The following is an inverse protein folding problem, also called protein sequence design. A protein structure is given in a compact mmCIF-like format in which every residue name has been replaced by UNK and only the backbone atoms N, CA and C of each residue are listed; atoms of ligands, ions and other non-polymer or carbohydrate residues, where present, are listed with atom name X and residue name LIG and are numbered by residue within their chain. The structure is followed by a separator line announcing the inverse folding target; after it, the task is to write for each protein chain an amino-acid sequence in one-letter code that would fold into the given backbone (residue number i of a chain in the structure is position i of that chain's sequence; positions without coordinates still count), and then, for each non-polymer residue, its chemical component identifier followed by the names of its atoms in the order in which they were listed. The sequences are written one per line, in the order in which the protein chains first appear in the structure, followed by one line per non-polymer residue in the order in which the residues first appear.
data_IF_228035571604
#
_entry.id   IF_228035571604
#
_cell.length_a   1.000
_cell.length_b   1.000
_cell.length_c   1.000
_cell.angle_alpha   90.00
_cell.angle_beta   90.00
_cell.angle_gamma   90.00
#
_symmetry.space_group_name_H-M   'P 1'
#
loop_
_entity.id
_entity.type
_entity.pdbx_description
1 polymer ?
#
# COMPACT_ATOMS: atom_id res chain seq x y z
N UNK A 1 18.07 -20.35 9.62
CA UNK A 1 18.00 -19.26 9.98
C UNK A 1 16.13 -19.24 10.03
N UNK A 2 15.81 -18.28 10.44
CA UNK A 2 14.12 -18.40 10.71
C UNK A 2 14.02 -17.88 9.40
N UNK A 3 12.74 -18.33 8.30
CA UNK A 3 12.05 -17.69 6.91
C UNK A 3 11.26 -16.33 7.38
N UNK A 4 11.71 -15.68 6.59
CA UNK A 4 11.15 -14.17 6.82
C UNK A 4 9.52 -14.25 5.99
N UNK A 5 8.96 -13.34 6.37
CA UNK A 5 7.42 -13.86 5.82
C UNK A 5 7.38 -12.72 4.57
N UNK A 6 6.33 -12.95 3.86
CA UNK A 6 6.25 -12.58 2.64
C UNK A 6 5.12 -12.08 2.40
N UNK A 7 4.00 -11.53 2.96
CA UNK A 7 2.74 -11.28 2.89
C UNK A 7 2.66 -10.26 2.32
N UNK A 8 3.53 -9.38 3.32
CA UNK A 8 3.87 -7.81 2.30
C UNK A 8 4.69 -7.51 1.51
N UNK A 9 4.01 -6.57 0.21
CA UNK A 9 4.52 -6.39 -0.88
C UNK A 9 4.49 -4.44 -0.63
N UNK A 10 5.35 -3.90 -1.21
CA UNK A 10 5.68 -3.38 -1.71
C UNK A 10 5.85 -2.88 -2.90
N UNK A 11 5.45 -1.31 -4.03
CA UNK A 11 6.65 -1.42 -5.28
C UNK A 11 6.44 0.84 -5.56
N UNK A 12 7.49 0.89 -5.95
CA UNK A 12 7.95 2.51 -5.83
C UNK A 12 8.44 2.62 -7.44
N UNK A 13 8.31 4.29 -8.20
CA UNK A 13 8.58 4.35 -9.49
C UNK A 13 10.07 4.04 -9.60
N UNK A 14 11.13 3.78 -8.54
CA UNK A 14 12.33 3.63 -8.77
C UNK A 14 12.96 2.48 -8.24
N UNK A 15 11.84 1.57 -8.83
CA UNK A 15 12.52 -0.09 -8.48
C UNK A 15 12.48 -0.43 -10.03
N UNK A 16 13.42 -1.11 -10.53
CA UNK A 16 13.72 -1.76 -10.94
C UNK A 16 12.66 -2.53 -12.23
N UNK A 17 12.42 -2.41 -13.50
CA UNK A 17 10.97 -2.50 -14.18
C UNK A 17 9.66 -2.00 -13.84
N UNK A 18 9.69 -1.22 -12.68
CA UNK A 18 8.76 -0.88 -12.24
C UNK A 18 7.63 0.18 -13.45
N UNK A 19 6.44 -0.38 -13.43
CA UNK A 19 5.72 0.43 -14.52
C UNK A 19 5.71 1.76 -14.27
N UNK A 20 5.67 2.79 -15.76
CA UNK A 20 5.45 4.31 -15.30
C UNK A 20 4.19 4.41 -15.13
N UNK A 21 3.80 5.50 -13.76
CA UNK A 21 2.43 6.29 -13.48
C UNK A 21 2.43 7.47 -14.44
N UNK A 22 2.08 7.92 -15.35
CA UNK A 22 2.01 9.18 -15.79
C UNK A 22 0.16 9.76 -16.19
N UNK A 23 -0.25 10.94 -16.63
CA UNK A 23 -1.18 11.94 -16.86
C UNK A 23 -1.65 10.76 -18.30
N UNK A 24 -1.53 9.50 -18.41
CA UNK A 24 -2.68 8.50 -19.84
C UNK A 24 -3.15 7.80 -19.25
N UNK A 25 -4.55 7.80 -20.47
CA UNK A 25 -5.35 6.30 -20.11
C UNK A 25 -4.97 5.00 -19.92
N UNK A 26 -5.45 4.33 -18.78
CA UNK A 26 -4.58 2.99 -18.65
C UNK A 26 -3.97 2.93 -17.68
N UNK A 27 -3.25 3.99 -17.48
CA UNK A 27 -1.62 4.20 -16.61
C UNK A 27 -2.07 3.46 -15.47
N UNK A 28 -2.69 3.55 -14.71
CA UNK A 28 -3.09 3.27 -12.93
C UNK A 28 -3.81 1.34 -13.35
N UNK A 29 -3.96 1.36 -14.25
CA UNK A 29 -4.83 -0.04 -14.37
C UNK A 29 -3.08 -1.16 -14.65
N UNK A 30 -2.45 0.08 -15.67
CA UNK A 30 -1.35 -0.98 -16.19
C UNK A 30 -0.24 -1.09 -14.67
N UNK A 31 -0.41 0.21 -13.47
CA UNK A 31 0.16 0.00 -12.54
C UNK A 31 -0.12 -0.90 -11.59
N UNK A 32 -1.89 -1.37 -11.63
CA UNK A 32 -2.47 -2.50 -10.31
C UNK A 32 -2.19 -3.68 -10.85
N UNK A 33 -2.19 -3.65 -12.49
CA UNK A 33 -2.04 -5.20 -13.14
C UNK A 33 -0.64 -5.70 -12.62
N UNK A 34 0.25 -4.62 -12.39
CA UNK A 34 1.65 -4.75 -11.87
C UNK A 34 1.79 -5.45 -10.75
N UNK A 35 1.38 -4.57 -9.77
CA UNK A 35 1.51 -5.05 -8.39
C UNK A 35 0.37 -6.24 -7.99
N UNK A 36 -0.52 -6.01 -8.17
CA UNK A 36 -1.81 -6.68 -7.95
C UNK A 36 -1.50 -8.43 -8.00
N UNK A 37 -0.93 -8.71 -9.82
CA UNK A 37 -1.58 -10.05 -9.90
C UNK A 37 -0.31 -10.66 -10.89
N UNK A 38 0.65 -9.79 -11.55
CA UNK A 38 1.47 -9.98 -12.61
C UNK A 38 2.82 -10.50 -11.69
N UNK A 39 3.08 -9.33 -11.13
CA UNK A 39 4.75 -8.97 -11.03
C UNK A 39 5.72 -8.61 -11.80
N UNK A 40 6.67 -7.57 -11.31
CA UNK A 40 7.79 -7.02 -12.28
C UNK A 40 8.94 -7.40 -11.94
N UNK A 41 10.01 -6.77 -13.12
CA UNK A 41 11.21 -6.99 -13.00
C UNK A 41 11.69 -8.03 -13.29
N UNK A 42 11.52 -9.07 -14.58
CA UNK A 42 11.66 -10.53 -14.71
C UNK A 42 12.97 -10.03 -14.85
N UNK A 43 13.71 -10.93 -14.50
CA UNK A 43 15.46 -11.67 -14.79
C UNK A 43 15.90 -12.73 -14.74
N UNK A 44 16.58 -13.40 -15.28
CA UNK A 44 17.22 -14.46 -14.98
C UNK A 44 18.96 -14.25 -14.52
N UNK A 45 18.71 -15.46 -13.53
CA UNK A 45 20.04 -15.55 -12.30
C UNK A 45 21.22 -16.24 -12.72
N UNK A 46 22.54 -15.72 -13.18
CA UNK A 46 23.40 -16.43 -13.62
C UNK A 46 24.34 -17.84 -12.65
N UNK A 47 23.95 -17.46 -11.65
CA UNK A 47 23.95 -18.91 -10.38
C UNK A 47 23.40 -18.72 -9.60
N UNK A 48 23.11 -20.21 -8.83
CA UNK A 48 22.49 -19.97 -7.52
C UNK A 48 23.12 -20.96 -6.73
N UNK A 49 23.32 -20.63 -4.94
CA UNK A 49 23.54 -22.29 -4.56
C UNK A 49 23.40 -21.99 -3.16
N UNK A 50 23.19 -23.10 -2.15
CA UNK A 50 22.62 -22.76 -0.73
C UNK A 50 23.58 -23.48 0.27
N UNK A 51 23.75 -22.52 1.19
CA UNK A 51 24.73 -23.10 2.12
C UNK A 51 24.27 -22.50 3.20
N UNK A 52 24.77 -23.44 4.36
CA UNK A 52 24.08 -23.15 5.92
C UNK A 52 22.62 -22.11 6.15
N UNK A 53 21.85 -22.91 5.23
CA UNK A 53 20.39 -22.15 5.26
C UNK A 53 19.97 -20.55 4.61
N UNK A 54 21.13 -20.21 3.79
CA UNK A 54 20.94 -18.89 3.29
C UNK A 54 21.27 -19.33 1.42
N UNK A 55 20.10 -19.04 1.05
CA UNK A 55 20.46 -19.32 -0.93
C UNK A 55 21.22 -17.91 -1.25
N UNK A 56 21.76 -18.02 -2.18
CA UNK A 56 22.39 -16.65 -2.59
C UNK A 56 22.17 -16.91 -3.94
N UNK A 57 22.17 -16.10 -4.61
CA UNK A 57 21.38 -15.74 -6.14
C UNK A 57 22.05 -14.51 -6.73
N UNK A 58 23.26 -14.91 -7.60
CA UNK A 58 23.95 -14.11 -8.23
C UNK A 58 23.08 -13.41 -9.96
N UNK A 59 23.15 -12.36 -9.75
CA UNK A 59 22.26 -11.53 -10.78
C UNK A 59 22.95 -11.07 -11.99
N UNK A 60 23.01 -10.71 -13.09
CA UNK A 60 23.79 -9.49 -13.60
C UNK A 60 24.18 -8.86 -12.98
N UNK A 61 25.18 -7.49 -13.49
CA UNK A 61 25.75 -6.26 -13.01
C UNK A 61 24.57 -5.64 -12.90
N UNK A 62 23.73 -5.64 -13.70
CA UNK A 62 22.19 -3.86 -14.29
C UNK A 62 21.13 -4.85 -13.28
N UNK A 63 21.23 -6.20 -13.18
CA UNK A 63 20.06 -6.74 -12.45
C UNK A 63 19.81 -6.76 -11.12
N UNK A 64 19.71 -5.35 -10.33
CA UNK A 64 19.26 -4.44 -9.00
C UNK A 64 18.21 -4.35 -8.54
N UNK A 65 18.15 -5.65 -7.23
CA UNK A 65 17.10 -5.83 -6.54
C UNK A 65 16.88 -5.00 -5.25
N UNK A 66 15.64 -4.04 -4.63
CA UNK A 66 16.27 -3.56 -3.65
C UNK A 66 16.14 -4.59 -1.95
N UNK A 67 16.73 -3.89 -1.32
CA UNK A 67 16.90 -4.76 -0.03
C UNK A 67 15.45 -4.86 0.73
N UNK A 68 15.60 -6.14 1.24
CA UNK A 68 13.89 -6.39 1.79
C UNK A 68 12.78 -6.52 1.42
N UNK A 69 12.59 -7.03 0.37
CA UNK A 69 11.49 -7.00 -1.30
C UNK A 69 11.63 -8.36 -1.30
N UNK A 70 10.19 -8.85 -1.46
CA UNK A 70 9.50 -10.06 -1.62
C UNK A 70 9.70 -10.18 -3.04
N UNK A 71 10.67 -11.62 -3.93
CA UNK A 71 11.06 -11.81 -4.90
C UNK A 71 9.88 -13.38 -4.74
N UNK A 72 9.64 -13.39 -6.43
CA UNK A 72 9.52 -14.69 -6.78
C UNK A 72 10.46 -15.07 -7.44
N UNK A 73 10.88 -16.61 -6.99
CA UNK A 73 11.89 -17.14 -8.17
C UNK A 73 11.25 -18.30 -8.78
N UNK A 74 11.59 -18.82 -9.58
CA UNK A 74 11.13 -20.46 -10.35
C UNK A 74 12.04 -20.89 -11.35
N UNK A 75 12.09 -21.93 -11.12
CA UNK A 75 12.80 -22.59 -12.53
C UNK A 75 14.00 -23.45 -11.92
N UNK A 76 13.79 -23.76 -10.36
CA UNK A 76 15.49 -24.07 -9.51
C UNK A 76 15.44 -25.54 -9.55
N UNK A 77 16.35 -26.31 -9.46
CA UNK A 77 16.53 -27.02 -8.55
C UNK A 77 17.38 -27.10 -7.51
N UNK A 78 16.82 -27.48 -5.82
CA UNK A 78 15.93 -28.20 -5.99
C UNK A 78 14.33 -27.18 -5.64
N UNK A 79 13.29 -27.97 -6.26
CA UNK A 79 12.27 -27.47 -6.40
C UNK A 79 11.59 -26.49 -5.47
N UNK A 80 12.00 -26.46 -4.25
CA UNK A 80 11.40 -26.07 -2.67
C UNK A 80 11.75 -24.74 -2.69
N UNK A 81 12.90 -24.28 -3.59
CA UNK A 81 13.30 -22.92 -4.32
C UNK A 81 12.33 -21.81 -5.09
N UNK A 82 11.24 -22.79 -5.81
CA UNK A 82 10.36 -22.16 -6.35
C UNK A 82 8.67 -21.89 -5.63
N UNK A 83 9.46 -20.12 -5.25
CA UNK A 83 8.82 -19.69 -4.25
C UNK A 83 8.51 -18.42 -4.26
N UNK A 84 7.88 -17.65 -2.71
CA UNK A 84 8.18 -16.33 -2.89
C UNK A 84 9.19 -16.09 -1.80
N UNK A 85 9.88 -15.54 -1.81
CA UNK A 85 11.15 -15.04 -0.56
C UNK A 85 11.57 -13.99 -0.67
N UNK A 86 11.57 -13.40 0.56
CA UNK A 86 12.03 -12.00 1.29
C UNK A 86 13.13 -11.88 1.69
N UNK A 87 13.70 -10.78 0.96
CA UNK A 87 15.68 -10.76 0.55
C UNK A 87 16.10 -10.21 1.74
N UNK A 88 17.01 -10.67 2.58
CA UNK A 88 17.75 -10.47 3.58
C UNK A 88 18.97 -9.46 3.29
N UNK A 89 19.24 -9.78 1.82
CA UNK A 89 20.44 -8.71 1.11
C UNK A 89 19.42 -8.72 -0.10
N UNK A 90 19.83 -7.13 -0.36
CA UNK A 90 19.27 -6.82 -2.39
C UNK A 90 20.47 -6.90 -2.87
N UNK A 91 20.36 -5.82 -4.04
CA UNK A 91 21.80 -5.53 -4.62
C UNK A 91 21.59 -6.62 -6.33
N UNK A 92 22.60 -6.94 -6.63
CA UNK A 92 22.77 -8.07 -7.61
C UNK A 92 23.27 -9.92 -7.15
N UNK A 93 23.39 -9.44 -5.80
CA UNK A 93 23.94 -10.54 -5.25
C UNK A 93 22.62 -10.92 -3.89
N UNK A 94 21.53 -11.82 -4.54
CA UNK A 94 20.40 -11.88 -3.64
C UNK A 94 21.13 -12.40 -2.66
N UNK A 95 20.01 -12.85 -1.27
CA UNK A 95 20.32 -13.48 -0.20
C UNK A 95 18.87 -13.30 0.56
N UNK A 96 18.30 -15.11 0.91
CA UNK A 96 17.31 -15.18 1.68
C UNK A 96 17.39 -16.23 2.38
N UNK A 97 17.01 -16.25 3.47
CA UNK A 97 17.16 -17.89 4.11
C UNK A 97 15.95 -18.87 3.51
N UNK A 98 16.63 -20.16 3.48
CA UNK A 98 15.60 -21.37 2.92
C UNK A 98 16.36 -22.37 3.96
N UNK A 99 14.95 -23.65 4.08
CA UNK A 99 15.63 -24.44 4.11
C UNK A 99 15.92 -25.80 3.13
N UNK A 100 16.10 -25.55 2.16
CA UNK A 100 16.13 -26.38 0.79
C UNK A 100 18.25 -27.07 1.50
N UNK A 101 18.63 -28.16 0.71
CA UNK A 101 19.39 -28.86 0.98
C UNK A 101 20.69 -27.52 0.62
N UNK A 102 22.18 -27.83 1.28
CA UNK A 102 23.21 -27.04 0.45
C UNK A 102 23.65 -27.42 -0.45
N UNK A 103 24.38 -26.93 -1.32
CA UNK A 103 24.46 -27.32 -2.57
C UNK A 103 24.19 -26.46 -3.70
N UNK A 104 24.76 -26.63 -5.52
CA UNK A 104 24.55 -25.81 -6.18
C UNK A 104 22.57 -25.85 -6.41
N UNK A 105 22.44 -24.55 -6.62
CA UNK A 105 20.86 -25.01 -7.60
C UNK A 105 21.19 -24.50 -9.33
N UNK A 106 20.65 -25.46 -9.64
CA UNK A 106 20.47 -25.91 -11.17
C UNK A 106 19.47 -25.60 -11.63
N UNK A 107 19.42 -25.14 -13.40
CA UNK A 107 18.30 -24.59 -13.72
C UNK A 107 17.56 -23.70 -14.51
N UNK A 108 16.86 -23.22 -15.21
CA UNK A 108 17.09 -21.94 -15.64
C UNK A 108 16.05 -20.95 -15.10
N UNK A 109 16.81 -20.26 -13.85
CA UNK A 109 16.38 -19.72 -12.49
C UNK A 109 15.75 -18.29 -13.18
N UNK A 110 14.82 -18.00 -12.96
CA UNK A 110 14.47 -16.31 -12.79
C UNK A 110 13.56 -16.28 -11.97
N UNK A 111 14.09 -14.96 -11.74
CA UNK A 111 13.41 -13.65 -10.33
C UNK A 111 13.09 -12.93 -10.67
N UNK A 112 11.64 -12.54 -10.44
CA UNK A 112 11.23 -11.03 -10.09
C UNK A 112 10.19 -10.54 -8.97
N UNK A 113 9.74 -9.61 -8.95
CA UNK A 113 9.37 -9.08 -7.36
C UNK A 113 7.85 -9.51 -7.71
N UNK A 114 7.94 -9.66 -6.87
CA UNK A 114 6.21 -10.98 -6.44
C UNK A 114 4.96 -9.91 -6.34
N UNK A 115 4.05 -10.36 -6.82
CA UNK A 115 3.03 -9.74 -6.91
C UNK A 115 1.83 -10.02 -5.75
N UNK A 116 0.88 -9.34 -5.26
CA UNK A 116 -0.07 -8.88 -4.21
C UNK A 116 -1.08 -9.98 -4.14
N UNK A 117 -1.21 -11.27 -5.12
CA UNK A 117 -2.00 -12.32 -5.06
C UNK A 117 -4.07 -11.91 -5.05
N UNK A 118 -4.03 -11.02 -6.39
CA UNK A 118 -5.19 -11.13 -6.90
C UNK A 118 -5.62 -11.15 -7.99
N UNK A 119 -7.01 -10.66 -8.57
CA UNK A 119 -6.72 -11.31 -9.69
C UNK A 119 -7.88 -9.98 -10.44
N UNK A 120 -7.34 -9.89 -11.47
CA UNK A 120 -8.50 -8.94 -11.97
C UNK A 120 -9.76 -9.82 -13.03
N UNK A 121 -10.48 -9.92 -12.11
CA UNK A 121 -12.13 -10.38 -12.38
C UNK A 121 -12.75 -10.11 -14.08
N UNK A 122 -12.76 -8.39 -14.22
CA UNK A 122 -13.16 -8.03 -15.48
C UNK A 122 -12.13 -6.90 -16.05
N UNK A 123 -12.37 -7.20 -16.99
CA UNK A 123 -11.87 -5.94 -18.10
C UNK A 123 -12.47 -5.23 -19.75
N UNK A 124 -12.37 -4.07 -19.09
CA UNK A 124 -12.95 -3.09 -20.50
C UNK A 124 -11.32 -2.31 -21.24
N UNK A 125 -11.87 -1.48 -22.28
CA UNK A 125 -11.13 -0.70 -22.66
C UNK A 125 -10.12 0.13 -21.92
N UNK A 126 -10.66 0.43 -21.17
CA UNK A 126 -10.05 1.90 -20.11
C UNK A 126 -10.72 1.56 -18.58
N UNK A 127 -11.43 0.08 -18.41
CA UNK A 127 -12.10 -0.56 -16.93
C UNK A 127 -11.59 -1.90 -16.48
N UNK A 128 -11.34 -2.07 -14.99
CA UNK A 128 -10.82 -2.73 -14.43
C UNK A 128 -11.19 -3.34 -13.45
N UNK A 129 -11.51 -4.78 -12.96
CA UNK A 129 -12.38 -4.93 -12.13
C UNK A 129 -11.21 -5.73 -10.95
N UNK A 130 -10.54 -5.50 -9.80
CA UNK A 130 -10.11 -6.44 -8.98
C UNK A 130 -10.61 -7.16 -7.95
N UNK A 131 -9.91 -8.18 -8.00
CA UNK A 131 -11.05 -9.02 -6.50
C UNK A 131 -9.15 -9.59 -5.64
N UNK A 132 -9.41 -9.98 -4.36
CA UNK A 132 -8.99 -10.39 -3.81
C UNK A 132 -8.80 -11.93 -4.16
N UNK A 133 -7.72 -12.38 -4.08
CA UNK A 133 -8.06 -13.95 -4.04
C UNK A 133 -7.71 -14.72 -2.48
N UNK A 134 -7.54 -13.78 -1.43
CA UNK A 134 -7.68 -14.39 -0.48
C UNK A 134 -9.02 -14.68 -0.01
N UNK A 135 -9.58 -16.46 0.20
CA UNK A 135 -10.97 -16.73 0.53
C UNK A 135 -11.24 -16.28 2.37
N UNK A 136 -10.36 -15.59 3.39
CA UNK A 136 -10.45 -15.33 4.25
C UNK A 136 -11.07 -13.63 4.32
N UNK A 137 -11.03 -13.19 2.99
CA UNK A 137 -11.56 -12.05 3.17
C UNK A 137 -13.03 -11.75 2.53
N UNK A 138 -14.06 -11.01 2.71
CA UNK A 138 -15.33 -10.95 1.81
C UNK A 138 -14.75 -10.88 0.05
N UNK A 139 -14.01 -10.95 0.28
CA UNK A 139 -13.74 -11.07 -2.09
C UNK A 139 -14.54 -10.13 -2.52
N UNK A 140 -14.50 -9.08 -2.13
CA UNK A 140 -15.28 -7.32 -2.61
C UNK A 140 -14.56 -6.92 -4.17
N UNK A 141 -14.94 -6.22 -4.98
CA UNK A 141 -14.66 -5.62 -6.36
C UNK A 141 -14.57 -4.30 -5.97
N UNK A 142 -12.94 -4.08 -6.70
CA UNK A 142 -12.69 -2.60 -6.87
C UNK A 142 -13.10 -2.52 -8.30
N UNK A 143 -13.74 -1.39 -8.90
CA UNK A 143 -13.85 -0.96 -10.00
C UNK A 143 -13.20 0.44 -10.50
N UNK A 144 -12.42 0.26 -11.35
CA UNK A 144 -11.61 0.89 -11.92
C UNK A 144 -11.79 1.73 -12.81
N UNK A 145 -12.62 3.15 -13.42
CA UNK A 145 -12.12 3.66 -14.63
C UNK A 145 -11.16 4.79 -14.94
N UNK A 146 -10.66 3.99 -15.79
CA UNK A 146 -8.86 4.89 -16.05
C UNK A 146 -9.14 5.90 -17.49
N UNK A 147 -10.61 5.99 -17.83
CA UNK A 147 -11.00 6.96 -18.96
C UNK A 147 -10.53 8.30 -19.24
N UNK A 148 -9.97 8.93 -18.01
CA UNK A 148 -9.36 10.42 -17.71
C UNK A 148 -8.13 10.16 -17.52
N UNK A 149 -7.32 10.96 -18.44
CA UNK A 149 -5.85 11.04 -18.10
C UNK A 149 -5.32 11.34 -16.70
N UNK A 150 -5.78 12.48 -15.90
CA UNK A 150 -5.22 12.89 -14.67
C UNK A 150 -5.73 11.97 -13.18
N UNK A 151 -6.99 11.25 -13.39
CA UNK A 151 -7.34 10.05 -12.39
C UNK A 151 -8.57 9.43 -12.70
N UNK A 152 -8.47 8.24 -11.98
CA UNK A 152 -9.19 7.23 -12.19
C UNK A 152 -10.77 7.57 -11.47
N UNK A 153 -11.74 6.68 -12.37
CA UNK A 153 -12.43 6.32 -11.23
C UNK A 153 -12.70 5.48 -10.58
N UNK A 154 -13.30 5.10 -8.99
CA UNK A 154 -12.57 4.37 -8.56
C UNK A 154 -14.00 3.72 -7.47
N UNK A 155 -14.79 2.55 -7.53
CA UNK A 155 -15.78 2.51 -6.51
C UNK A 155 -15.58 0.69 -5.85
N UNK A 156 -16.05 0.52 -4.71
CA UNK A 156 -16.35 -0.94 -4.26
C UNK A 156 -17.74 -1.49 -4.48
N UNK A 157 -18.14 -2.45 -4.86
CA UNK A 157 -18.88 -3.49 -5.19
C UNK A 157 -18.96 -4.76 -4.16
N UNK A 158 -20.11 -5.19 -3.94
CA UNK A 158 -20.52 -6.42 -3.56
C UNK A 158 -20.11 -7.44 -3.89
N UNK A 159 -20.52 -7.32 -5.51
CA UNK A 159 -21.20 -8.94 -6.54
C UNK A 159 -20.98 -7.87 -7.88
N UNK A 160 -19.94 -8.48 -8.45
CA UNK A 160 -20.18 -7.86 -10.30
C UNK A 160 -20.01 -8.76 -11.19
N UNK A 161 -20.59 -8.78 -12.03
CA UNK A 161 -20.99 -9.58 -13.40
C UNK A 161 -20.38 -9.29 -14.50
N UNK A 162 -19.64 -8.02 -14.97
CA UNK A 162 -18.76 -7.77 -16.09
C UNK A 162 -18.26 -6.22 -15.17
N UNK A 163 -17.03 -5.56 -16.09
CA UNK A 163 -16.81 -4.34 -16.07
C UNK A 163 -17.36 -3.09 -15.77
N UNK A 164 -18.43 -2.94 -15.97
CA UNK A 164 -19.74 -1.88 -15.79
C UNK A 164 -20.96 -2.25 -15.08
N UNK A 165 -20.92 -3.78 -14.56
CA UNK A 165 -22.14 -4.49 -14.02
C UNK A 165 -21.51 -5.29 -12.71
N UNK A 166 -22.43 -4.25 -11.82
CA UNK A 166 -22.42 -4.67 -10.58
C UNK A 166 -23.53 -4.41 -9.38
N UNK A 167 -23.83 -5.07 -8.56
CA UNK A 167 -24.70 -4.33 -7.27
C UNK A 167 -23.86 -4.37 -5.91
N UNK A 168 -24.49 -3.64 -5.00
CA UNK A 168 -24.03 -2.91 -4.07
C UNK A 168 -22.89 -2.13 -3.95
N UNK A 169 -22.99 -0.79 -4.84
CA UNK A 169 -21.98 -0.11 -4.87
C UNK A 169 -21.75 1.02 -3.74
N UNK A 170 -20.53 1.09 -3.00
CA UNK A 170 -19.96 1.75 -2.18
C UNK A 170 -19.04 2.74 -2.63
N UNK A 171 -19.25 3.91 -2.58
CA UNK A 171 -19.97 4.61 -2.26
C UNK A 171 -21.19 4.66 -3.32
N UNK A 172 -22.71 4.79 -3.06
CA UNK A 172 -23.63 4.96 -3.86
C UNK A 172 -23.75 5.98 -4.60
N UNK A 173 -24.69 6.40 -5.66
CA UNK A 173 -24.24 7.79 -6.93
C UNK A 173 -24.87 8.80 -5.53
N UNK A 174 -26.28 8.68 -4.85
CA UNK A 174 -26.01 9.88 -3.78
C UNK A 174 -25.27 10.12 -2.78
N UNK A 175 -24.29 9.15 -3.00
CA UNK A 175 -23.08 9.84 -1.36
C UNK A 175 -21.91 10.39 -2.18
N UNK A 176 -21.81 9.83 -3.51
CA UNK A 176 -20.42 10.03 -4.36
C UNK A 176 -20.47 9.72 -6.13
N UNK A 177 -21.84 10.67 -7.00
CA UNK A 177 -21.92 9.99 -8.02
C UNK A 177 -20.57 9.81 -8.81
N UNK A 178 -20.86 8.29 -9.51
CA UNK A 178 -19.87 7.73 -10.37
C UNK A 178 -18.98 7.14 -9.72
N UNK A 179 -18.67 7.24 -7.74
CA UNK A 179 -17.27 6.84 -7.54
C UNK A 179 -16.59 7.39 -6.56
N UNK A 180 -15.05 7.35 -6.61
CA UNK A 180 -14.44 8.24 -5.78
C UNK A 180 -13.36 8.28 -7.36
N UNK A 181 -12.07 9.68 -6.40
CA UNK A 181 -11.31 9.77 -7.38
C UNK A 181 -10.15 8.91 -7.07
N UNK A 182 -9.00 8.60 -8.02
CA UNK A 182 -7.63 8.62 -7.70
C UNK A 182 -6.92 8.63 -8.83
N UNK A 183 -6.00 10.24 -8.04
CA UNK A 183 -5.54 10.92 -8.77
C UNK A 183 -4.01 9.95 -9.45
N UNK A 184 -3.68 10.45 -10.54
CA UNK A 184 -2.39 10.23 -11.20
C UNK A 184 -1.58 10.96 -11.54
N UNK A 185 -1.40 12.11 -12.24
CA UNK A 185 -1.29 13.44 -12.40
C UNK A 185 -2.14 14.50 -12.65
N UNK A 186 -1.40 15.79 -12.24
CA UNK A 186 -1.75 17.12 -12.78
C UNK A 186 -2.02 17.21 -14.10
N UNK A 187 -1.22 16.18 -15.02
CA UNK A 187 -1.30 17.54 -16.41
C UNK A 187 -1.65 15.95 -16.70
N UNK A 188 -2.41 15.98 -17.84
CA UNK A 188 -2.27 15.34 -19.18
C UNK A 188 -0.96 14.91 -19.89
N UNK A 189 -0.41 14.22 -19.72
CA UNK A 189 0.92 13.91 -20.76
C UNK A 189 1.60 12.86 -20.05
N UNK A 190 2.52 12.55 -20.73
CA UNK A 190 3.63 11.53 -20.59
C UNK A 190 4.99 11.39 -19.66
N UNK A 191 4.63 12.28 -18.61
CA UNK A 191 5.70 12.85 -17.89
C UNK A 191 5.49 11.91 -16.22
N UNK A 192 6.38 11.18 -16.28
CA UNK A 192 5.95 9.62 -14.99
C UNK A 192 6.10 10.73 -13.45
N UNK A 193 5.04 10.07 -13.05
CA UNK A 193 4.85 10.47 -11.69
C UNK A 193 5.28 9.65 -10.36
N UNK A 194 6.00 10.21 -9.54
CA UNK A 194 6.27 9.13 -8.40
C UNK A 194 4.80 8.55 -7.75
N UNK A 195 5.16 7.17 -6.88
CA UNK A 195 3.99 6.88 -6.67
C UNK A 195 4.48 5.29 -5.44
N UNK A 196 3.58 5.40 -4.40
CA UNK A 196 4.21 3.78 -3.78
C UNK A 196 2.69 3.20 -3.91
N UNK A 197 2.80 1.83 -4.08
CA UNK A 197 1.44 0.96 -3.77
C UNK A 197 2.06 -0.05 -2.76
N UNK A 198 1.61 -0.16 -1.37
CA UNK A 198 1.96 -1.63 -0.15
C UNK A 198 0.61 -1.59 0.04
N UNK A 199 0.58 -3.12 0.15
CA UNK A 199 -0.17 -4.45 0.73
C UNK A 199 -0.03 -5.25 1.14
N UNK A 200 -0.90 -6.30 1.76
CA UNK A 200 -0.88 -8.05 1.90
C UNK A 200 -2.04 -8.08 1.17
N UNK A 201 -2.21 -9.22 1.17
CA UNK A 201 -3.39 -10.12 0.40
C UNK A 201 -4.45 -9.48 0.72
N UNK A 202 -5.01 -8.87 1.61
CA UNK A 202 -6.29 -8.46 1.72
C UNK A 202 -6.73 -7.04 1.70
N UNK A 203 -5.89 -5.95 1.43
CA UNK A 203 -5.82 -4.56 1.62
C UNK A 203 -4.66 -4.24 0.66
N UNK A 204 -4.71 -3.08 -0.14
CA UNK A 204 -3.48 -2.73 -0.67
C UNK A 204 -4.20 -0.99 -0.56
N UNK A 205 -2.94 -0.06 -0.52
CA UNK A 205 -3.01 1.20 -0.36
C UNK A 205 -1.79 1.74 -1.83
N UNK A 206 -2.86 2.99 -2.34
CA UNK A 206 -2.41 3.67 -3.61
C UNK A 206 -1.80 4.84 -3.34
N UNK A 207 -0.40 5.29 -3.01
CA UNK A 207 0.32 6.35 -2.72
C UNK A 207 0.67 7.17 -3.65
N UNK A 208 -0.29 8.45 -4.16
CA UNK A 208 0.78 8.89 -5.76
C UNK A 208 0.65 10.60 -4.90
N UNK A 209 2.02 10.89 -6.00
CA UNK A 209 2.39 12.66 -5.88
C UNK A 209 2.16 12.66 -7.38
N UNK A 210 0.76 13.49 -7.36
CA UNK A 210 0.74 13.33 -8.99
C UNK A 210 0.83 14.85 -9.35
N UNK A 211 1.37 15.73 -8.24
CA UNK A 211 1.81 16.87 -8.79
C UNK A 211 3.79 16.70 -9.06
N UNK A 212 4.44 15.75 -8.95
CA UNK A 212 5.73 15.95 -9.00
C UNK A 212 5.96 14.85 -9.66
N UNK A 213 6.97 15.00 -10.79
CA UNK A 213 7.74 13.97 -11.65
C UNK A 213 8.54 13.27 -10.89
N UNK A 214 9.02 11.95 -11.49
CA UNK A 214 10.30 11.26 -11.44
C UNK A 214 11.84 11.96 -10.66
N UNK A 215 11.68 13.07 -11.48
CA UNK A 215 13.43 13.68 -11.59
C UNK A 215 13.10 14.96 -10.37
N UNK A 216 11.43 15.28 -9.59
CA UNK A 216 11.96 16.06 -8.20
C UNK A 216 12.26 15.20 -7.05
N UNK A 217 13.52 15.32 -6.53
CA UNK A 217 13.93 14.69 -5.32
C UNK A 217 13.09 14.36 -4.22
N UNK A 218 13.01 13.24 -4.13
CA UNK A 218 11.99 12.27 -2.86
C UNK A 218 12.21 13.41 -1.56
N UNK A 219 13.55 13.48 -1.34
CA UNK A 219 13.41 13.87 -0.05
C UNK A 219 13.31 15.80 -0.04
N UNK A 220 12.72 16.58 -1.15
CA UNK A 220 12.37 17.64 -0.96
C UNK A 220 11.16 17.72 0.68
N UNK A 221 11.10 18.82 0.89
CA UNK A 221 10.09 19.33 2.00
C UNK A 221 8.51 19.37 1.42
N UNK A 222 8.37 19.28 0.03
CA UNK A 222 7.64 19.52 -0.66
C UNK A 222 6.55 18.18 -1.30
N UNK A 223 7.94 17.08 -0.95
CA UNK A 223 7.37 15.86 -1.42
C UNK A 223 6.00 15.34 -0.89
N UNK A 224 5.02 14.56 -1.27
CA UNK A 224 4.25 13.95 -0.27
C UNK A 224 3.21 13.11 -0.93
N UNK A 225 2.57 11.95 -0.52
CA UNK A 225 1.78 11.33 -1.37
C UNK A 225 0.44 11.31 -0.87
N UNK A 226 -0.62 11.28 -1.64
CA UNK A 226 -1.95 11.42 -1.58
C UNK A 226 -2.30 9.79 -1.52
N UNK A 227 -2.74 9.46 0.15
CA UNK A 227 -2.84 7.88 -0.04
C UNK A 227 -4.45 7.22 -0.05
N UNK A 228 -4.79 6.51 -0.84
CA UNK A 228 -5.91 6.09 -0.85
C UNK A 228 -5.99 4.45 -0.42
N UNK A 229 -7.01 3.28 -0.48
CA UNK A 229 -6.91 2.06 0.17
C UNK A 229 -7.80 1.62 -0.36
N UNK A 230 -8.05 0.40 -1.39
CA UNK A 230 -8.84 -0.79 -1.19
C UNK A 230 -8.53 -1.91 -0.71
N UNK A 231 -9.64 -2.36 0.10
CA UNK A 231 -9.53 -3.83 0.60
C UNK A 231 -10.61 -4.17 2.18
N UNK A 232 -10.78 -5.35 2.89
CA UNK A 232 -10.48 -5.60 4.24
C UNK A 232 -9.69 -5.22 5.09
N UNK A 233 -9.91 -4.32 5.44
CA UNK A 233 -9.14 -4.19 7.14
C UNK A 233 -8.83 -5.10 8.22
N UNK A 234 -9.78 -6.04 8.75
CA UNK A 234 -9.85 -7.14 9.35
C UNK A 234 -10.75 -6.68 10.38
N UNK A 235 -11.34 -7.56 11.28
CA UNK A 235 -12.32 -7.03 11.94
C UNK A 235 -11.86 -7.29 13.10
N UNK A 236 -12.53 -6.23 14.54
CA UNK A 236 -12.05 -6.12 15.65
C UNK A 236 -13.43 -7.19 16.35
N UNK A 237 -14.39 -7.38 15.68
CA UNK A 237 -15.41 -8.22 16.58
C UNK A 237 -14.92 -9.98 16.36
N UNK A 238 -15.43 -10.55 17.43
CA UNK A 238 -14.70 -11.29 17.80
C UNK A 238 -15.54 -12.60 16.74
N UNK A 239 -16.57 -12.17 16.49
CA UNK A 239 -17.76 -12.96 15.46
C UNK A 239 -16.89 -12.55 14.04
N UNK A 240 -16.26 -11.87 13.67
CA UNK A 240 -16.22 -11.81 12.47
C UNK A 240 -16.80 -10.18 11.79
N UNK A 241 -16.11 -9.33 10.90
CA UNK A 241 -17.44 -8.67 10.30
C UNK A 241 -16.73 -8.24 8.36
N UNK A 242 -17.84 -9.47 7.99
CA UNK A 242 -17.55 -9.52 6.66
C UNK A 242 -17.79 -8.21 5.70
N UNK A 243 -18.33 -7.24 6.12
CA UNK A 243 -18.58 -5.77 5.95
C UNK A 243 -17.31 -4.56 6.36
N UNK A 244 -16.17 -5.25 6.84
CA UNK A 244 -15.16 -4.40 6.80
C UNK A 244 -14.62 -4.23 5.68
N UNK A 245 -15.01 -4.30 4.37
CA UNK A 245 -14.13 -3.84 3.07
C UNK A 245 -14.36 -2.82 3.13
N UNK A 246 -13.34 -2.02 3.14
CA UNK A 246 -13.17 -0.66 2.87
C UNK A 246 -12.58 0.13 1.62
N UNK A 247 -13.45 1.23 1.19
CA UNK A 247 -12.36 2.19 -0.10
C UNK A 247 -12.27 3.62 0.31
N UNK A 248 -11.37 4.15 0.21
CA UNK A 248 -11.11 5.28 0.00
C UNK A 248 -10.82 5.90 -1.08
N UNK A 249 -11.04 7.44 -1.09
CA UNK A 249 -10.74 8.58 -2.34
C UNK A 249 -11.44 9.50 -2.30
N UNK A 250 -10.65 10.55 -3.14
CA UNK A 250 -11.14 12.30 -2.94
C UNK A 250 -12.70 12.06 -3.63
N UNK A 251 -12.93 13.07 -2.93
CA UNK A 251 -14.58 13.28 -3.30
C UNK A 251 -15.03 13.96 -4.61
N UNK A 252 -14.04 14.97 -5.17
CA UNK A 252 -13.84 15.08 -6.75
C UNK A 252 -12.94 15.47 -7.42
N UNK A 253 -12.82 15.87 -8.92
CA UNK A 253 -11.36 16.11 -9.45
C UNK A 253 -10.30 16.55 -8.91
N UNK A 254 -10.75 17.31 -7.97
CA UNK A 254 -9.78 18.77 -7.63
C UNK A 254 -7.73 18.00 -7.28
N UNK A 255 -6.99 17.94 -7.38
CA UNK A 255 -5.78 17.09 -6.94
C UNK A 255 -5.21 17.28 -5.78
N UNK A 256 -5.51 18.59 -5.32
CA UNK A 256 -5.12 19.18 -4.18
C UNK A 256 -6.41 18.53 -3.01
N UNK A 257 -7.52 17.97 -3.30
CA UNK A 257 -8.29 17.12 -2.11
C UNK A 257 -7.57 16.34 -1.52
N UNK A 258 -8.48 16.13 -0.10
CA UNK A 258 -7.62 15.75 0.58
C UNK A 258 -8.89 14.19 1.30
N UNK A 259 -9.58 14.45 0.95
CA UNK A 259 -11.05 13.69 0.91
C UNK A 259 -10.36 11.92 0.91
N UNK A 260 -10.77 10.81 2.24
CA UNK A 260 -10.28 10.02 1.81
C UNK A 260 -8.68 9.68 1.86
N UNK A 261 -8.18 10.70 2.16
CA UNK A 261 -6.59 10.95 2.67
C UNK A 261 -6.56 9.58 4.05
N UNK A 262 -5.87 9.10 3.82
CA UNK A 262 -5.11 8.54 5.15
C UNK A 262 -4.10 9.73 5.80
N UNK A 263 -3.93 9.55 6.95
CA UNK A 263 -2.56 10.00 7.90
C UNK A 263 -2.84 11.93 7.81
N UNK A 264 -4.01 12.35 7.81
CA UNK A 264 -4.24 13.79 7.31
C UNK A 264 -5.17 14.13 8.52
N UNK A 265 -5.55 13.26 9.81
CA UNK A 265 -6.38 13.33 10.44
C UNK A 265 -7.78 12.63 9.84
N UNK A 266 -9.06 13.37 10.71
CA UNK A 266 -10.58 12.95 10.72
C UNK A 266 -11.28 13.51 9.44
N UNK A 267 -10.44 12.60 8.00
CA UNK A 267 -10.95 13.11 7.20
C UNK A 267 -11.70 12.40 6.41
N UNK A 268 -13.24 12.31 6.03
CA UNK A 268 -14.08 11.61 5.41
C UNK A 268 -13.90 10.82 4.14
N UNK A 269 -15.00 10.13 3.79
CA UNK A 269 -14.74 9.67 2.33
C UNK A 269 -14.12 8.35 2.14
N UNK A 270 -14.24 7.66 3.36
CA UNK A 270 -14.01 6.32 3.49
C UNK A 270 -15.06 5.55 3.61
N UNK A 271 -15.75 4.43 2.76
CA UNK A 271 -16.97 4.08 2.61
C UNK A 271 -17.08 2.52 2.97
N UNK A 272 -17.42 1.91 3.88
CA UNK A 272 -18.12 0.44 3.73
C UNK A 272 -19.06 0.10 2.97
N UNK A 273 -19.33 -0.92 2.12
CA UNK A 273 -20.55 -1.82 1.85
C UNK A 273 -21.81 -1.18 2.84
N UNK A 274 -21.50 -1.81 4.28
CA UNK A 274 -22.42 -1.48 5.59
C UNK A 274 -21.83 -1.44 6.55
N UNK A 275 -22.78 -1.03 7.63
CA UNK A 275 -22.32 -1.07 8.72
C UNK A 275 -21.86 -2.85 9.43
N UNK A 276 -21.65 -2.83 10.94
CA UNK A 276 -21.41 -4.20 10.73
C UNK A 276 -22.36 -5.16 11.25
N UNK A 277 -23.72 -4.37 11.79
CA UNK A 277 -24.98 -4.94 11.66
C UNK A 277 -25.56 -5.34 10.34
N UNK A 278 -25.39 -5.48 9.11
CA UNK A 278 -25.32 -5.34 7.68
C UNK A 278 -26.41 -4.97 7.06
N UNK A 279 -27.17 -4.04 7.90
CA UNK A 279 -28.70 -3.39 7.68
C UNK A 279 -27.93 -2.04 7.03
N UNK A 280 -28.94 -0.84 5.86
CA UNK A 280 -28.97 -0.05 5.11
C UNK A 280 -28.19 0.27 4.22
N UNK A 281 -27.60 1.36 3.86
CA UNK A 281 -26.73 1.55 2.88
C UNK A 281 -25.16 1.85 3.33
N UNK A 282 -24.77 1.88 2.20
CA UNK A 282 -23.01 1.93 2.37
C UNK A 282 -22.96 3.31 3.45
N UNK A 283 -21.92 3.24 4.47
CA UNK A 283 -21.55 3.85 5.49
C UNK A 283 -20.52 4.42 5.16
N UNK A 284 -20.46 5.83 5.51
CA UNK A 284 -19.01 6.57 5.87
C UNK A 284 -18.51 6.08 7.08
N UNK A 285 -16.97 6.39 6.93
CA UNK A 285 -16.02 6.25 8.13
C UNK A 285 -14.88 7.00 8.42
N UNK A 286 -14.46 6.93 9.41
CA UNK A 286 -12.51 7.53 9.87
C UNK A 286 -12.08 6.83 10.12
N UNK A 287 -10.82 7.02 9.72
CA UNK A 287 -9.44 6.59 10.27
C UNK A 287 -8.71 7.24 11.45
N UNK A 288 -8.68 6.98 12.62
CA UNK A 288 -8.41 7.79 13.80
C UNK A 288 -6.93 6.62 14.40
N UNK A 289 -6.20 7.91 14.69
CA UNK A 289 -4.99 7.23 15.57
C UNK A 289 -5.60 6.94 16.93
N UNK A 290 -4.88 6.05 17.31
CA UNK A 290 -5.45 5.41 18.83
C UNK A 290 -5.09 6.31 19.83
N UNK A 291 -3.90 7.56 19.58
CA UNK A 291 -3.47 8.39 20.39
C UNK A 291 -3.38 10.18 19.60
N UNK A 292 -2.75 11.02 20.56
CA UNK A 292 -3.15 12.10 20.13
C UNK A 292 -4.41 12.92 19.58
N UNK A 293 -4.33 14.07 19.16
CA UNK A 293 -5.48 14.72 18.31
C UNK A 293 -6.17 13.80 17.62
N UNK A 294 -6.70 13.12 17.16
CA UNK A 294 -7.94 12.42 15.68
C UNK A 294 -7.82 13.42 14.82
N UNK A 295 -8.21 14.55 15.07
CA UNK A 295 -8.58 16.04 13.71
C UNK A 295 -6.84 16.63 13.30
N UNK A 296 -5.78 16.45 13.80
CA UNK A 296 -4.64 16.56 13.33
C UNK A 296 -4.10 15.47 12.30
N UNK A 297 -3.27 16.12 11.66
CA UNK A 297 -2.74 15.15 10.45
C UNK A 297 -1.46 14.83 11.66
N UNK A 298 -1.07 13.29 10.86
CA UNK A 298 -0.06 12.92 11.46
C UNK A 298 1.32 13.67 11.58
N UNK A 299 1.98 14.01 12.79
CA UNK A 299 3.14 14.50 12.51
C UNK A 299 3.01 15.82 12.74
N UNK A 300 1.88 16.04 12.95
CA UNK A 300 1.95 17.76 13.01
C UNK A 300 0.40 17.96 14.16
N UNK A 301 0.76 17.36 15.18
CA UNK A 301 -0.54 17.04 16.44
C UNK A 301 -0.09 18.11 17.82
N UNK A 302 -0.36 19.23 17.55
CA UNK A 302 -0.34 20.14 18.45
C UNK A 302 -0.77 19.68 20.07
N UNK A 303 -1.44 19.02 20.09
CA UNK A 303 -2.01 18.14 21.45
C UNK A 303 -1.91 16.66 21.09
N UNK A 304 -0.98 16.33 20.65
CA UNK A 304 -0.10 14.92 21.26
C UNK A 304 0.73 14.98 22.40
N UNK A 305 2.07 14.19 21.69
CA UNK A 305 3.18 14.31 22.74
C UNK A 305 4.59 15.13 22.51
N UNK A 306 3.51 16.47 22.31
CA UNK A 306 4.54 17.84 21.88
C UNK A 306 5.35 17.43 20.52
N UNK A 307 6.59 18.61 19.69
CA UNK A 307 7.18 18.14 19.05
C UNK A 307 8.43 17.17 18.99
N UNK A 308 8.39 16.47 17.60
CA UNK A 308 9.27 15.49 17.38
C UNK A 308 10.85 16.09 17.07
N UNK A 309 11.99 15.55 17.80
CA UNK A 309 12.09 14.58 19.02
C UNK A 309 11.22 14.86 20.33
N UNK A 310 11.00 14.03 20.82
CA UNK A 310 10.48 13.81 22.12
C UNK A 310 11.00 14.64 23.22
N UNK A 311 11.04 16.34 23.89
CA UNK A 311 11.80 16.83 24.66
C UNK A 311 12.25 15.96 25.50
N UNK A 312 11.60 14.67 26.06
CA UNK A 312 12.28 14.16 27.62
C UNK A 312 13.00 12.82 27.13
N UNK A 313 12.25 12.51 26.09
CA UNK A 313 13.11 11.03 25.94
C UNK A 313 13.52 10.79 24.47
N UNK A 314 13.53 12.25 23.68
CA UNK A 314 13.70 12.15 22.20
C UNK A 314 13.53 11.20 21.60
N UNK A 315 12.71 10.13 21.70
CA UNK A 315 11.80 9.17 21.52
C UNK A 315 10.97 9.62 19.92
N UNK A 316 10.87 9.05 18.87
CA UNK A 316 10.09 9.07 17.67
C UNK A 316 8.80 8.44 18.70
N UNK A 317 7.16 8.29 19.06
CA UNK A 317 6.46 7.69 19.20
C UNK A 317 5.32 7.79 18.27
N UNK A 318 4.60 6.58 17.66
CA UNK A 318 3.45 6.02 16.86
C UNK A 318 2.51 5.47 17.52
N UNK A 319 1.39 5.00 16.62
CA UNK A 319 0.17 4.51 17.35
C UNK A 319 -0.61 4.05 16.04
N UNK A 320 -0.99 3.04 16.56
CA UNK A 320 -2.31 2.52 15.47
C UNK A 320 -3.07 3.68 15.47
N UNK A 321 -3.17 3.31 13.86
CA UNK A 321 -4.75 3.62 13.39
C UNK A 321 -5.98 2.27 13.33
N UNK A 322 -7.62 3.15 13.82
CA UNK A 322 -8.48 2.15 13.67
C UNK A 322 -9.89 2.78 13.06
N UNK A 323 -10.39 2.36 12.44
CA UNK A 323 -11.34 2.16 11.45
C UNK A 323 -12.80 2.37 12.51
N UNK A 324 -13.64 3.59 12.43
CA UNK A 324 -14.72 3.90 12.91
C UNK A 324 -15.52 3.54 12.42
N UNK A 325 -16.66 2.59 13.02
CA UNK A 325 -18.10 2.28 12.86
C UNK A 325 -18.59 2.81 12.01
N UNK A 326 -18.54 4.03 12.31
CA UNK A 326 -19.58 5.16 10.98
C UNK A 326 -19.25 6.58 10.89
N UNK A 327 -19.76 7.62 10.78
CA UNK A 327 -18.92 8.87 10.27
C UNK A 327 -18.64 9.27 11.83
N UNK A 328 -20.22 9.51 12.19
CA UNK A 328 -21.06 9.79 13.92
C UNK A 328 -20.39 9.48 14.98
N UNK A 329 -20.24 7.76 14.40
CA UNK A 329 -20.61 6.67 15.71
C UNK A 329 -18.83 6.34 15.74
N UNK A 330 -17.90 6.74 16.73
CA UNK A 330 -16.63 6.66 16.90
C UNK A 330 -16.15 5.17 17.29
N UNK A 331 -16.71 4.22 17.65
CA UNK A 331 -16.21 3.00 18.40
C UNK A 331 -15.21 2.20 16.92
N UNK A 332 -14.55 1.55 17.61
CA UNK A 332 -13.52 1.00 16.58
C UNK A 332 -13.68 0.28 16.43
N UNK A 333 -13.82 -0.54 14.91
CA UNK A 333 -14.39 -1.66 13.84
C UNK A 333 -13.56 -2.33 13.70
N UNK A 334 -12.32 -1.63 12.90
CA UNK A 334 -11.21 -2.76 12.37
C UNK A 334 -10.07 -1.84 12.61
N UNK A 335 -8.63 -2.55 12.84
CA UNK A 335 -7.47 -1.93 12.77
C UNK A 335 -7.30 -1.96 11.13
N UNK A 336 -6.74 -0.57 11.05
CA UNK A 336 -6.03 -0.07 9.58
C UNK A 336 -4.61 -0.97 9.98
N UNK A 337 -4.55 -2.29 9.13
CA UNK A 337 -3.32 -2.80 8.74
C UNK A 337 -2.25 -2.05 8.02
N UNK A 338 -0.99 -2.38 9.04
CA UNK A 338 0.28 -1.80 8.64
C UNK A 338 0.46 -0.65 8.51
N UNK A 339 -0.23 0.40 9.27
CA UNK A 339 -0.19 1.76 9.22
C UNK A 339 0.03 2.26 10.89
N UNK A 340 0.99 3.40 10.89
CA UNK A 340 1.47 3.67 12.07
C UNK A 340 1.34 5.33 12.03
N UNK A 341 0.51 6.28 12.75
CA UNK A 341 0.29 7.51 12.99
C UNK A 341 1.51 8.10 14.05
N UNK A 342 1.58 9.25 13.75
CA UNK A 342 2.39 9.44 14.30
C UNK A 342 1.74 11.14 15.48
N UNK A 343 1.74 10.93 16.90
CA UNK A 343 1.01 11.60 17.50
C UNK A 343 2.08 12.46 18.40
N UNK A 344 2.87 13.27 17.69
CA UNK A 344 3.79 14.23 17.52
C UNK A 344 3.68 15.85 16.85
N UNK A 345 3.96 17.05 17.03
CA UNK A 345 4.22 17.51 16.57
C UNK A 345 5.52 17.93 15.53
N UNK A 346 5.46 18.95 14.63
CA UNK A 346 6.92 19.52 14.08
C UNK A 346 7.68 17.73 13.21
N UNK A 347 7.05 17.28 12.88
CA UNK A 347 7.82 15.78 12.10
C UNK A 347 8.17 16.44 10.62
N UNK A 348 7.25 16.69 9.76
CA UNK A 348 6.92 17.70 8.75
C UNK A 348 8.52 18.41 8.67
N UNK A 349 8.99 19.27 9.76
CA UNK A 349 9.74 20.36 10.02
C UNK A 349 11.61 19.70 10.03
N UNK A 350 11.30 18.07 10.64
CA UNK A 350 12.66 17.05 10.55
C UNK A 350 13.48 17.64 9.19
N UNK A 351 14.77 18.14 9.57
CA UNK A 351 15.62 17.82 8.27
C UNK A 351 16.27 16.66 8.29
N UNK A 352 16.35 15.54 8.77
CA UNK A 352 17.42 14.06 8.11
C UNK A 352 15.95 13.36 7.76
N UNK A 353 14.46 13.74 7.78
CA UNK A 353 13.96 12.24 7.25
C UNK A 353 13.44 12.59 6.13
N UNK A 354 13.04 11.54 4.86
CA UNK A 354 13.08 11.44 3.93
C UNK A 354 12.05 10.43 3.83
N UNK A 355 11.32 10.84 2.36
CA UNK A 355 10.32 9.79 1.96
C UNK A 355 10.90 8.24 1.89
N UNK A 356 10.44 7.18 2.21
CA UNK A 356 10.54 6.06 2.32
C UNK A 356 11.86 5.41 3.04
N UNK A 357 11.85 6.29 3.91
CA UNK A 357 13.21 6.16 5.46
C UNK A 357 12.68 5.26 5.99
N UNK A 358 13.31 3.92 6.44
CA UNK A 358 13.24 3.23 7.15
C UNK A 358 14.07 3.26 8.46
N UNK A 359 12.47 2.82 9.62
CA UNK A 359 13.48 3.20 10.65
C UNK A 359 13.10 1.29 11.60
N UNK A 360 13.95 0.96 12.62
CA UNK A 360 13.62 -0.19 13.11
C UNK A 360 12.30 -0.01 14.10
N UNK A 361 11.40 -1.11 14.12
CA UNK A 361 10.69 -1.01 15.41
C UNK A 361 11.19 -1.56 16.35
N UNK A 362 9.88 -0.97 17.58
CA UNK A 362 10.66 -1.51 18.67
C UNK A 362 9.30 -1.92 19.75
N UNK A 363 9.65 -2.39 20.82
CA UNK A 363 8.31 -2.91 21.93
C UNK A 363 7.51 -3.74 20.94
N UNK A 364 6.57 -3.99 20.86
CA UNK A 364 5.69 -4.97 20.04
C UNK A 364 6.20 -5.08 18.68
N UNK A 365 6.61 -3.80 18.17
CA UNK A 365 7.52 -4.28 16.51
C UNK A 365 8.41 -4.56 16.37
N UNK A 366 9.11 -4.99 17.42
CA UNK A 366 10.72 -5.59 17.46
C UNK A 366 10.42 -6.24 16.20
N UNK A 367 12.06 -6.34 15.37
CA UNK A 367 12.00 -6.89 14.61
C UNK A 367 11.50 -6.31 12.89
N UNK A 368 10.28 -5.44 12.75
CA UNK A 368 9.87 -4.94 11.84
C UNK A 368 10.66 -3.72 11.76
N UNK A 369 10.25 -3.52 10.03
CA UNK A 369 11.12 -2.19 9.48
C UNK A 369 9.87 -1.00 9.09
N UNK A 370 9.66 -0.13 9.45
CA UNK A 370 8.63 0.81 9.15
C UNK A 370 9.48 2.24 8.24
N UNK A 371 8.37 1.82 7.16
CA UNK A 371 8.90 2.86 6.26
C UNK A 371 7.82 4.47 6.45
N UNK A 372 8.19 5.61 6.35
CA UNK A 372 8.12 6.96 5.98
C UNK A 372 7.34 7.26 4.95
N UNK A 373 6.09 7.64 5.02
CA UNK A 373 5.23 8.09 3.82
C UNK A 373 4.89 9.63 4.52
N UNK A 374 5.26 10.47 3.66
CA UNK A 374 5.19 11.98 3.91
C UNK A 374 3.85 11.98 3.07
N UNK A 375 2.69 12.59 3.66
CA UNK A 375 1.24 12.71 3.76
C UNK A 375 0.42 14.39 3.13
N UNK A 376 -0.57 14.56 2.57
CA UNK A 376 -0.88 15.61 1.82
C UNK A 376 -1.66 15.98 1.05
N UNK A 377 -2.10 17.44 0.56
CA UNK A 377 -2.96 17.90 -0.41
C UNK A 377 -2.57 18.84 -0.67
N UNK A 378 -1.95 19.29 -2.03
CA UNK A 378 -1.41 20.27 -2.34
C UNK A 378 -0.38 20.76 -2.02
N UNK A 379 0.04 20.26 -0.87
CA UNK A 379 1.97 20.30 0.17
C UNK A 379 2.18 19.16 1.13
N UNK A 380 3.43 18.98 1.49
CA UNK A 380 3.18 17.92 2.80
C UNK A 380 2.30 18.69 3.88
N UNK A 381 1.49 18.09 4.77
CA UNK A 381 0.80 18.28 5.98
C UNK A 381 1.45 17.18 7.27
N UNK A 382 1.64 16.04 6.60
CA UNK A 382 2.20 14.86 7.76
C UNK A 382 3.35 14.09 7.56
N UNK A 383 3.56 13.15 7.99
CA UNK A 383 4.08 11.82 8.11
C UNK A 383 3.57 10.69 8.61
N UNK A 384 2.73 9.35 8.18
CA UNK A 384 2.96 8.13 8.65
C UNK A 384 4.30 7.14 8.49
N UNK A 385 3.84 5.83 8.89
CA UNK A 385 4.50 4.95 8.79
C UNK A 385 3.99 3.94 8.81
N UNK A 386 4.47 2.56 7.49
CA UNK A 386 3.94 1.73 6.84
C UNK A 386 5.05 0.69 7.15
N UNK A 387 4.97 -0.76 8.45
CA UNK A 387 5.31 -1.55 8.28
C UNK A 387 5.19 -1.97 6.64
N UNK A 388 7.20 -2.39 6.62
CA UNK A 388 6.78 -2.57 5.07
C UNK A 388 7.44 -4.39 5.25
N UNK A 389 7.23 -4.78 6.67
CA UNK A 389 7.96 -6.34 6.96
C UNK A 389 6.76 -7.47 7.03
N UNK A 390 5.66 -6.68 7.63
CA UNK A 390 4.49 -7.94 8.09
C UNK A 390 5.15 -9.40 8.81
N UNK A 391 4.24 -10.25 8.89
CA UNK A 391 2.84 -9.90 8.64
C UNK A 391 1.89 -9.08 9.56
N UNK A 392 0.59 -8.13 8.69
CA UNK A 392 -0.22 -6.97 9.52
C UNK A 392 -1.41 -8.18 10.20
N UNK A 393 -1.91 -8.98 9.60
CA UNK A 393 -2.57 -10.01 10.51
C UNK A 393 -2.59 -11.50 10.62
#
# INVERSE_FOLDING_TARGET
MPILDTSVKYIHEGMRGAPVLNGTVGAIIALLDTFLINGWGLATATSASVLDGVCTVNMSALDVFEDGCVIVMAGATPGALNAEHRLTQGGNVLKFNTTAPNGPVTGTITVKYAPLGWEKAFSGPNGAVYRSLDITTPQRYLRVDDSVPTFARVRGYNAMTGVDAGTGPFPTDAQVDGGLYWFKSTSANTTPRRYTLRGDTGVFYYGVTANFDVNFPPEDSSAYELIHEFGYAGALSPTGDVWATRISGAANNSWSQTAGALGLGNVGHVYSERAISGVGDPITSHRRKSSGNPAAASGADTNGFGPYPGAVDARLRICSYFLTQEELIFTPRAVVAGVYGVPHDNLTGHPTLKARDTIPGSGVLSGRKLALAWVGGGGRQGGIFFDVTGPWR
#
